data_IF_077075655126
#
_entry.id   IF_077075655126
#
_cell.length_a   1.000
_cell.length_b   1.000
_cell.length_c   1.000
_cell.angle_alpha   90.00
_cell.angle_beta   90.00
_cell.angle_gamma   90.00
#
_symmetry.space_group_name_H-M   'P 1'
#
loop_
_entity.id
_entity.type
_entity.pdbx_description
1 polymer ?
#
# COMPACT_ATOMS: atom_id res chain seq x y z
N UNK A 1 8.59 -11.54 19.29
CA UNK A 1 9.45 -12.18 17.85
C UNK A 1 9.99 -10.84 17.48
N UNK A 2 11.23 -11.11 16.87
CA UNK A 2 11.89 -9.62 16.52
C UNK A 2 11.63 -9.45 15.30
N UNK A 3 11.51 -8.04 14.27
CA UNK A 3 11.42 -8.62 13.05
C UNK A 3 12.12 -8.91 12.04
N UNK A 4 13.55 -8.97 12.18
CA UNK A 4 14.75 -9.96 11.66
C UNK A 4 14.53 -11.18 11.86
N UNK A 5 14.05 -11.73 12.91
CA UNK A 5 13.80 -13.45 12.98
C UNK A 5 12.52 -13.65 12.10
N UNK A 6 11.59 -13.09 11.41
CA UNK A 6 10.94 -13.05 10.30
C UNK A 6 10.98 -12.08 8.92
N UNK A 7 11.75 -11.73 9.17
CA UNK A 7 12.05 -11.07 7.59
C UNK A 7 12.70 -11.14 6.65
N UNK A 8 13.12 -11.60 5.69
CA UNK A 8 13.67 -12.09 4.84
C UNK A 8 14.41 -13.78 4.52
N UNK A 9 13.30 -13.99 5.68
CA UNK A 9 13.41 -15.92 5.59
C UNK A 9 12.58 -16.57 4.76
N UNK A 10 12.67 -17.46 3.53
CA UNK A 10 12.44 -18.17 2.53
C UNK A 10 12.47 -17.20 1.58
N UNK A 11 13.41 -16.49 0.57
CA UNK A 11 13.07 -15.64 -0.61
C UNK A 11 12.61 -16.68 -1.72
N UNK A 12 12.02 -16.12 -2.24
CA UNK A 12 11.47 -16.73 -3.29
C UNK A 12 11.98 -15.82 -4.64
N UNK A 13 11.81 -16.48 -5.66
CA UNK A 13 12.00 -16.16 -6.95
C UNK A 13 10.39 -15.52 -7.40
N UNK A 14 10.86 -15.06 -8.96
CA UNK A 14 9.44 -14.22 -9.72
C UNK A 14 8.54 -15.72 -10.16
N UNK A 15 9.57 -16.42 -10.49
CA UNK A 15 8.69 -18.41 -11.11
C UNK A 15 8.08 -18.43 -9.86
N UNK A 16 8.69 -18.58 -8.95
CA UNK A 16 8.28 -19.62 -7.77
C UNK A 16 7.28 -18.84 -7.27
N UNK A 17 7.13 -17.10 -7.26
CA UNK A 17 6.11 -16.70 -6.61
C UNK A 17 4.67 -16.56 -8.18
N UNK A 18 5.63 -17.00 -9.16
CA UNK A 18 4.01 -17.35 -10.20
C UNK A 18 3.68 -18.53 -10.30
N UNK A 19 4.49 -19.46 -9.67
CA UNK A 19 3.83 -20.61 -9.54
C UNK A 19 2.68 -21.10 -8.59
N UNK A 20 2.47 -20.29 -8.01
CA UNK A 20 1.11 -20.12 -6.43
C UNK A 20 -0.16 -20.21 -7.36
N UNK A 21 -0.91 -20.64 -7.12
CA UNK A 21 -2.23 -20.00 -6.85
C UNK A 21 -2.41 -18.84 -6.83
N UNK A 22 -4.03 -18.12 -6.99
CA UNK A 22 -4.27 -17.01 -7.05
C UNK A 22 -4.71 -16.46 -5.57
N UNK A 23 -5.37 -17.21 -4.75
CA UNK A 23 -5.43 -17.64 -3.75
C UNK A 23 -3.72 -17.60 -2.40
N UNK A 24 -3.21 -18.14 -2.89
CA UNK A 24 -1.51 -18.08 -2.28
C UNK A 24 -0.62 -16.69 -2.70
N UNK A 25 -0.99 -16.18 -3.72
CA UNK A 25 0.13 -15.39 -4.30
C UNK A 25 -0.94 -13.61 -3.23
N UNK A 26 -2.11 -13.92 -3.55
CA UNK A 26 -3.02 -13.34 -2.57
C UNK A 26 -2.99 -12.75 -1.32
N UNK A 27 -2.17 -13.91 -0.41
CA UNK A 27 -2.05 -13.95 1.03
C UNK A 27 -0.48 -13.75 0.88
N UNK A 28 0.38 -13.91 -0.01
CA UNK A 28 1.67 -13.99 0.20
C UNK A 28 2.06 -12.85 1.16
N UNK A 29 2.91 -13.00 1.84
CA UNK A 29 3.66 -12.21 2.94
C UNK A 29 5.27 -11.92 2.38
N UNK A 30 5.01 -10.24 1.84
CA UNK A 30 6.52 -9.71 1.36
C UNK A 30 7.24 -9.57 2.31
N UNK A 31 6.98 -9.55 3.74
CA UNK A 31 7.44 -9.40 4.94
C UNK A 31 8.44 -10.21 4.76
N UNK A 32 8.41 -11.91 4.52
CA UNK A 32 9.35 -12.77 4.45
C UNK A 32 10.41 -12.52 3.43
N UNK A 33 10.29 -11.35 2.38
CA UNK A 33 11.11 -11.73 1.55
C UNK A 33 12.42 -10.51 1.99
N UNK A 34 12.00 -9.72 2.71
CA UNK A 34 13.23 -8.43 3.62
C UNK A 34 12.04 -7.21 4.47
N UNK A 35 12.67 -6.91 4.96
CA UNK A 35 12.75 -5.94 6.21
C UNK A 35 11.91 -4.77 5.26
N UNK A 36 12.28 -4.36 4.28
CA UNK A 36 11.36 -3.32 3.36
C UNK A 36 10.87 -3.92 1.65
N UNK A 37 9.49 -4.80 2.42
CA UNK A 37 9.11 -5.72 1.79
C UNK A 37 8.38 -4.87 0.74
N UNK A 38 8.53 -3.93 0.32
CA UNK A 38 8.05 -3.21 -0.96
C UNK A 38 9.28 -2.87 -2.03
N UNK A 39 10.82 -3.39 -1.44
CA UNK A 39 11.94 -2.98 -2.12
C UNK A 39 12.78 -4.24 -2.76
N UNK A 40 12.24 -5.23 -2.18
CA UNK A 40 12.78 -6.08 -2.08
C UNK A 40 13.25 -6.85 -3.38
N UNK A 41 14.14 -7.66 -4.13
CA UNK A 41 14.43 -8.21 -5.26
C UNK A 41 12.91 -8.87 -6.19
N UNK A 42 12.17 -9.81 -5.39
CA UNK A 42 10.67 -10.01 -5.83
C UNK A 42 10.00 -8.77 -6.17
N UNK A 43 10.00 -7.97 -5.16
CA UNK A 43 8.81 -6.67 -5.41
C UNK A 43 9.25 -5.86 -6.77
N UNK A 44 10.34 -5.52 -7.06
CA UNK A 44 11.41 -4.90 -7.89
C UNK A 44 11.45 -5.45 -9.11
N UNK A 45 11.51 -7.15 -9.59
CA UNK A 45 10.28 -7.75 -10.31
C UNK A 45 9.43 -7.89 -10.88
N UNK A 46 8.50 -7.51 -10.10
CA UNK A 46 6.75 -7.58 -9.97
C UNK A 46 6.95 -6.46 -10.97
N UNK A 47 7.47 -4.91 -10.14
CA UNK A 47 6.93 -3.97 -10.53
C UNK A 47 7.74 -3.39 -12.06
N UNK A 48 9.06 -3.92 -12.59
CA UNK A 48 9.61 -4.06 -13.78
C UNK A 48 8.53 -4.81 -14.79
N UNK A 49 7.78 -6.08 -14.45
CA UNK A 49 6.79 -7.06 -15.75
C UNK A 49 5.78 -6.11 -15.66
N UNK A 50 5.41 -5.75 -14.43
CA UNK A 50 4.00 -4.69 -14.69
C UNK A 50 3.66 -3.16 -15.08
N UNK A 51 5.28 -2.65 -14.74
CA UNK A 51 4.67 -1.25 -15.51
C UNK A 51 6.20 -0.80 -16.30
N UNK A 52 6.12 -0.63 -17.19
CA UNK A 52 7.35 -0.53 -18.02
C UNK A 52 8.24 0.88 -17.82
N UNK A 53 7.36 1.34 -17.27
CA UNK A 53 7.43 3.10 -17.04
C UNK A 53 8.81 3.48 -15.59
N UNK A 54 8.53 2.09 -14.83
CA UNK A 54 9.24 1.93 -13.68
C UNK A 54 10.37 1.46 -13.41
N UNK A 55 11.70 2.85 -12.53
CA UNK A 55 13.17 2.67 -12.46
C UNK A 55 13.48 3.24 -11.73
N UNK A 56 13.84 2.07 -10.99
CA UNK A 56 14.71 1.92 -9.15
C UNK A 56 14.77 2.54 -8.86
N UNK A 57 15.79 3.32 -9.97
CA UNK A 57 16.87 4.76 -9.48
C UNK A 57 15.67 6.29 -8.89
N UNK A 58 14.87 6.34 -9.49
CA UNK A 58 13.57 7.52 -9.17
C UNK A 58 12.34 7.25 -8.73
N UNK A 59 11.86 6.21 -9.00
CA UNK A 59 10.71 5.58 -7.91
C UNK A 59 11.13 4.38 -6.76
N UNK A 60 10.21 4.61 -5.94
CA UNK A 60 10.09 2.75 -5.10
C UNK A 60 9.02 2.84 -4.63
N UNK A 61 8.79 1.65 -4.19
CA UNK A 61 7.73 1.04 -3.70
C UNK A 61 7.45 1.67 -2.68
N UNK A 62 6.28 1.77 -1.79
CA UNK A 62 5.66 1.79 -0.32
C UNK A 62 4.76 1.43 -0.54
N UNK A 63 3.76 1.14 0.95
CA UNK A 63 2.35 0.78 1.22
C UNK A 63 1.52 1.61 1.51
N UNK A 64 0.24 1.27 0.17
CA UNK A 64 -0.88 2.43 0.02
C UNK A 64 -1.48 2.83 1.33
N UNK A 65 -1.91 1.76 2.42
CA UNK A 65 -2.25 2.23 3.40
C UNK A 65 -1.72 1.33 4.61
N UNK A 66 -1.66 2.08 5.77
CA UNK A 66 -1.08 1.75 7.24
C UNK A 66 -1.98 1.32 8.20
N UNK A 67 -2.08 0.12 8.56
CA UNK A 67 -2.09 -0.23 10.28
C UNK A 67 -2.51 1.00 11.45
N UNK A 68 -0.64 1.65 10.84
CA UNK A 68 -0.15 2.41 12.14
C UNK A 68 -0.99 4.06 12.54
N UNK A 69 -1.08 4.28 11.12
CA UNK A 69 -1.55 5.85 11.17
C UNK A 69 -3.16 5.57 11.04
N UNK A 70 -3.68 4.78 10.77
CA UNK A 70 -5.18 4.61 10.85
C UNK A 70 -5.25 4.37 12.94
N UNK A 71 -4.84 3.23 13.10
CA UNK A 71 -4.74 2.99 14.88
C UNK A 71 -4.66 4.94 15.50
N UNK A 72 -3.64 5.46 15.17
CA UNK A 72 -3.80 6.57 15.87
C UNK A 72 -4.86 8.03 15.58
N UNK A 73 -5.59 7.47 14.33
CA UNK A 73 -6.24 8.48 14.19
C UNK A 73 -8.03 7.50 15.51
N UNK A 74 -8.08 6.67 15.10
CA UNK A 74 -9.36 5.77 16.18
C UNK A 74 -8.99 5.85 17.05
N UNK A 75 -7.67 5.36 17.89
CA UNK A 75 -7.58 5.49 19.04
C UNK A 75 -6.78 6.32 19.88
N UNK A 76 -6.09 7.50 18.97
CA UNK A 76 -5.60 8.62 19.51
C UNK A 76 -4.77 8.38 19.64
N UNK A 77 -3.62 7.35 19.73
CA UNK A 77 -2.17 6.95 19.77
C UNK A 77 -1.58 6.15 18.84
N UNK A 78 -0.54 5.83 19.28
CA UNK A 78 -0.02 5.32 18.15
C UNK A 78 -0.09 3.97 18.92
N UNK A 79 0.35 2.87 18.28
CA UNK A 79 0.22 1.23 18.37
C UNK A 79 0.99 1.10 19.68
N UNK A 80 2.36 1.13 19.63
CA UNK A 80 3.14 1.01 21.20
C UNK A 80 3.11 1.85 22.01
N UNK A 81 2.30 2.67 22.01
CA UNK A 81 1.77 3.62 23.42
C UNK A 81 0.23 3.30 24.02
N UNK A 82 -0.23 2.29 23.19
CA UNK A 82 -2.11 1.52 23.79
C UNK A 82 -1.36 0.91 24.84
N UNK A 83 -2.17 0.35 25.69
CA UNK A 83 -2.03 -1.03 26.78
C UNK A 83 -2.23 -2.05 25.63
N UNK A 84 -2.22 -2.91 26.84
CA UNK A 84 -1.87 -4.04 26.10
C UNK A 84 -3.13 -4.97 25.47
N UNK A 85 -4.60 -5.00 26.14
CA UNK A 85 -5.40 -5.03 26.16
C UNK A 85 -5.83 -4.62 24.70
N UNK A 86 -6.00 -3.20 24.70
CA UNK A 86 -6.15 -2.43 23.67
C UNK A 86 -5.28 -2.81 22.40
N UNK A 87 -4.11 -3.18 22.71
CA UNK A 87 -3.34 -3.79 21.50
C UNK A 87 -3.77 -5.29 20.63
N UNK A 88 -4.04 -6.03 21.62
CA UNK A 88 -4.65 -7.36 21.09
C UNK A 88 -6.10 -7.36 20.68
N UNK A 89 -6.71 -6.52 21.12
CA UNK A 89 -8.05 -5.95 20.58
C UNK A 89 -7.57 -5.55 19.12
N UNK A 90 -7.12 -4.78 18.50
CA UNK A 90 -6.17 -3.82 17.37
C UNK A 90 -5.96 -5.26 16.59
N UNK A 91 -4.92 -6.18 16.97
CA UNK A 91 -4.62 -7.16 16.60
C UNK A 91 -6.17 -8.27 16.24
N UNK A 92 -7.14 -8.40 17.18
CA UNK A 92 -8.05 -9.57 16.89
C UNK A 92 -8.71 -8.64 16.11
N UNK A 93 -8.84 -7.61 15.23
CA UNK A 93 -9.94 -7.20 14.37
C UNK A 93 -9.05 -6.93 13.19
N UNK A 94 -7.45 -7.10 12.85
CA UNK A 94 -6.82 -7.27 11.76
C UNK A 94 -7.16 -8.80 11.43
N UNK A 95 -6.70 -9.51 12.52
CA UNK A 95 -6.84 -11.05 11.76
C UNK A 95 -8.09 -11.59 11.94
N UNK A 96 -9.23 -11.03 12.06
CA UNK A 96 -10.56 -11.32 11.79
C UNK A 96 -11.34 -10.68 10.09
N UNK A 97 -10.83 -9.60 9.82
CA UNK A 97 -10.68 -8.87 9.17
C UNK A 97 -9.94 -9.41 7.80
N UNK A 98 -8.31 -9.65 7.67
CA UNK A 98 -7.48 -10.12 6.55
C UNK A 98 -6.79 -11.11 6.82
N UNK A 99 -7.05 -12.13 5.20
CA UNK A 99 -6.48 -12.91 5.18
C UNK A 99 -5.41 -13.36 5.55
N UNK A 100 -4.45 -14.36 6.53
CA UNK A 100 -3.62 -14.62 6.60
C UNK A 100 -3.17 -16.08 6.52
N UNK A 101 -1.80 -16.01 6.32
CA UNK A 101 -1.34 -17.48 6.37
C UNK A 101 -0.93 -17.68 7.82
N UNK A 102 -1.04 -19.22 7.95
CA UNK A 102 -0.10 -19.33 9.41
C UNK A 102 0.89 -19.03 10.00
N UNK A 103 0.90 -18.40 10.72
CA UNK A 103 2.65 -17.86 11.15
C UNK A 103 2.80 -16.65 10.96
N UNK A 104 1.66 -16.11 10.21
CA UNK A 104 2.10 -14.98 10.06
C UNK A 104 1.97 -13.74 10.93
N UNK A 105 3.54 -12.93 11.08
CA UNK A 105 2.89 -12.15 12.27
C UNK A 105 2.14 -10.62 11.72
N UNK A 106 1.25 -10.03 12.87
CA UNK A 106 0.85 -9.14 13.03
C UNK A 106 1.57 -7.85 13.94
N UNK A 107 2.26 -8.36 14.56
CA UNK A 107 2.94 -7.38 15.50
C UNK A 107 4.18 -8.10 15.66
N UNK A 108 5.49 -7.06 15.93
CA UNK A 108 6.61 -7.47 16.50
C UNK A 108 7.66 -7.02 17.70
N UNK A 109 8.29 -7.59 18.49
CA UNK A 109 9.16 -6.51 19.61
C UNK A 109 10.65 -5.68 18.92
N UNK A 110 10.20 -4.78 19.15
CA UNK A 110 11.36 -3.49 18.99
C UNK A 110 11.64 -3.29 20.29
N UNK A 111 13.15 -2.50 20.42
CA UNK A 111 13.33 -1.69 21.73
C UNK A 111 13.86 -0.06 21.08
N UNK A 112 13.27 0.35 22.24
CA UNK A 112 13.41 1.69 21.97
C UNK A 112 15.07 2.52 21.82
N UNK A 113 15.21 3.65 22.12
CA UNK A 113 16.16 4.06 22.37
C UNK A 113 17.01 4.20 23.83
N UNK A 114 16.18 3.65 24.38
CA UNK A 114 16.53 3.33 26.20
C UNK A 114 16.77 2.32 26.45
N UNK A 115 16.90 0.98 25.62
CA UNK A 115 17.20 -0.29 25.84
C UNK A 115 15.06 -1.04 26.46
N UNK A 116 14.31 -0.55 25.94
CA UNK A 116 13.18 -1.15 26.71
C UNK A 116 12.29 -1.56 25.54
N UNK A 117 11.89 -2.83 25.83
CA UNK A 117 11.12 -3.35 24.48
C UNK A 117 9.27 -2.41 24.68
N UNK A 118 9.40 -2.76 23.39
CA UNK A 118 7.64 -2.43 22.81
C UNK A 118 7.86 -3.24 21.65
N UNK A 119 5.51 -3.43 21.43
CA UNK A 119 5.60 -4.03 20.18
C UNK A 119 5.36 -2.83 19.14
N UNK A 120 5.35 -3.61 18.08
CA UNK A 120 4.87 -2.58 17.20
C UNK A 120 4.20 -3.67 16.02
N UNK A 121 3.13 -2.61 15.31
CA UNK A 121 2.22 -3.17 14.32
C UNK A 121 3.47 -3.45 13.03
N UNK A 122 2.61 -4.63 12.44
CA UNK A 122 2.80 -4.62 10.91
C UNK A 122 1.72 -4.09 10.04
N UNK A 123 2.43 -3.18 9.17
CA UNK A 123 1.50 -2.99 7.89
C UNK A 123 0.72 -4.40 7.15
N UNK A 124 -0.05 -4.31 6.38
CA UNK A 124 0.12 -4.94 5.61
C UNK A 124 0.99 -4.97 4.16
N UNK A 125 1.10 -6.40 4.13
CA UNK A 125 2.53 -6.70 2.97
C UNK A 125 2.07 -7.06 1.33
N UNK A 126 0.86 -7.19 1.83
CA UNK A 126 0.22 -8.37 0.64
C UNK A 126 0.54 -6.93 -0.77
N UNK A 127 0.68 -8.00 -1.88
CA UNK A 127 1.66 -7.52 -3.30
C UNK A 127 0.16 -6.38 -3.42
N UNK A 128 -1.28 -6.33 -3.21
CA UNK A 128 -2.31 -5.58 -3.56
C UNK A 128 -2.50 -4.16 -2.55
N UNK A 129 -1.47 -4.19 -1.69
CA UNK A 129 -1.32 -2.98 -0.83
C UNK A 129 0.04 -2.35 -1.45
N UNK A 130 0.80 -2.11 -2.33
CA UNK A 130 2.01 -2.12 -2.90
C UNK A 130 1.90 -0.84 -4.15
N UNK A 131 2.38 0.24 -4.10
CA UNK A 131 2.86 1.61 -5.03
C UNK A 131 3.99 2.15 -5.06
N UNK A 132 4.18 2.76 -6.74
CA UNK A 132 4.97 3.23 -6.64
C UNK A 132 4.80 4.65 -6.94
N UNK A 133 5.80 5.24 -6.83
CA UNK A 133 5.78 6.89 -6.41
C UNK A 133 7.35 7.31 -6.39
N UNK A 134 7.43 8.50 -6.90
CA UNK A 134 8.66 9.22 -7.00
C UNK A 134 9.62 9.07 -5.64
N UNK A 135 10.65 9.00 -5.55
CA UNK A 135 11.66 9.25 -4.52
C UNK A 135 11.45 10.48 -4.32
N UNK A 136 12.08 11.48 -5.32
CA UNK A 136 12.14 12.77 -5.01
C UNK A 136 10.63 13.50 -4.98
N UNK A 137 10.81 14.82 -4.25
CA UNK A 137 10.08 15.50 -3.95
C UNK A 137 8.92 15.18 -2.54
N UNK A 138 9.18 13.61 -2.49
CA UNK A 138 8.58 13.36 -0.84
C UNK A 138 7.17 13.26 -0.77
N UNK A 139 6.88 12.74 -1.47
CA UNK A 139 5.07 12.05 -1.69
C UNK A 139 4.66 11.60 -0.35
N UNK A 140 5.42 9.79 -0.28
CA UNK A 140 4.67 9.93 0.67
C UNK A 140 5.13 9.93 2.25
N UNK A 141 5.97 10.77 2.52
CA UNK A 141 6.18 11.25 3.59
C UNK A 141 5.32 12.64 4.12
N UNK A 142 4.71 13.36 3.10
CA UNK A 142 3.45 14.36 3.19
C UNK A 142 2.38 13.88 2.93
N UNK A 143 2.26 12.30 2.57
CA UNK A 143 1.01 11.49 2.38
C UNK A 143 0.45 11.20 3.91
N UNK A 144 1.28 11.03 4.69
CA UNK A 144 1.22 10.82 5.83
C UNK A 144 1.43 11.48 6.94
N UNK A 145 1.27 13.02 6.42
CA UNK A 145 1.13 13.78 7.18
C UNK A 145 -0.59 13.96 7.36
N UNK A 146 -0.80 14.94 8.62
CA UNK A 146 -2.28 15.64 8.38
C UNK A 146 -2.39 16.84 7.09
N UNK A 147 -3.53 17.28 6.88
CA UNK A 147 -4.83 16.18 6.95
C UNK A 147 -5.04 14.77 6.56
N UNK A 148 -3.99 14.27 5.48
CA UNK A 148 -4.39 12.99 4.61
C UNK A 148 -3.62 11.81 5.50
N UNK A 149 -3.09 11.58 6.81
CA UNK A 149 -3.31 10.58 7.81
C UNK A 149 -2.28 9.62 7.07
N UNK A 150 -2.24 9.35 5.89
CA UNK A 150 -1.83 8.04 4.93
C UNK A 150 -2.93 7.25 4.36
N UNK A 151 -4.06 8.34 4.46
CA UNK A 151 -5.17 7.35 3.86
C UNK A 151 -4.72 8.05 2.29
N UNK A 152 -5.12 6.70 1.25
CA UNK A 152 -5.06 6.75 -0.30
C UNK A 152 -5.85 7.33 -1.04
N UNK A 153 -7.23 6.95 -0.18
CA UNK A 153 -8.08 7.68 -1.17
C UNK A 153 -8.53 9.41 -1.23
N UNK A 154 -7.85 10.21 0.02
CA UNK A 154 -7.35 11.42 0.18
C UNK A 154 -6.19 12.05 -0.77
N UNK A 155 -5.47 10.88 -1.00
CA UNK A 155 -4.34 11.46 -2.00
C UNK A 155 -5.18 11.41 -3.19
N UNK A 156 -5.79 10.33 -4.05
CA UNK A 156 -6.58 10.42 -5.29
C UNK A 156 -7.86 11.12 -5.11
N UNK A 157 -8.18 11.92 -3.74
CA UNK A 157 -8.57 13.00 -4.30
C UNK A 157 -7.98 14.65 -4.35
N UNK A 158 -6.86 14.81 -4.09
CA UNK A 158 -5.89 15.49 -4.07
C UNK A 158 -5.42 14.89 -6.24
N UNK A 159 -5.38 14.12 -6.50
CA UNK A 159 -4.64 13.67 -7.91
C UNK A 159 -6.01 14.10 -8.93
N UNK A 160 -7.28 13.88 -8.42
CA UNK A 160 -8.55 13.81 -8.98
C UNK A 160 -8.54 15.70 -9.16
N UNK A 161 -8.70 16.51 -8.68
CA UNK A 161 -7.79 17.96 -8.69
C UNK A 161 -6.87 18.59 -9.51
N UNK A 162 -6.03 17.68 -9.16
CA UNK A 162 -4.36 17.82 -9.93
C UNK A 162 -5.30 17.99 -11.58
N UNK A 163 -5.48 16.71 -11.96
CA UNK A 163 -5.99 16.65 -13.31
C UNK A 163 -7.34 17.21 -14.17
N UNK A 164 -8.03 17.43 -12.90
CA UNK A 164 -9.71 18.32 -13.43
C UNK A 164 -9.65 19.67 -13.05
N UNK A 165 -8.31 20.39 -12.36
CA UNK A 165 -8.24 21.86 -12.19
C UNK A 165 -7.23 22.73 -12.95
N UNK A 166 -7.30 23.36 -13.56
CA UNK A 166 -6.57 23.81 -14.33
C UNK A 166 -5.73 24.73 -13.65
N UNK A 167 -6.00 25.53 -12.85
CA UNK A 167 -5.56 26.30 -11.45
C UNK A 167 -4.97 25.22 -9.95
N UNK A 168 -4.63 23.88 -10.15
CA UNK A 168 -4.26 23.14 -9.18
C UNK A 168 -3.05 24.01 -8.11
N UNK A 169 -3.28 24.86 -6.87
CA UNK A 169 -2.37 25.14 -6.43
C UNK A 169 -1.98 24.42 -5.34
N UNK A 170 -0.27 25.21 -5.18
CA UNK A 170 0.41 25.21 -4.00
C UNK A 170 -0.24 25.29 -2.66
N UNK A 171 -1.57 24.86 -1.97
CA UNK A 171 -1.84 25.22 -0.83
C UNK A 171 -1.57 24.46 0.62
N UNK A 172 -0.76 23.30 0.16
CA UNK A 172 -0.15 22.45 1.48
C UNK A 172 1.23 21.75 0.72
N UNK A 173 1.82 21.21 1.41
CA UNK A 173 3.04 20.05 0.96
C UNK A 173 2.79 19.18 0.48
N UNK A 174 1.60 18.47 0.40
CA UNK A 174 1.30 17.22 -0.95
C UNK A 174 1.06 17.84 -2.01
N UNK A 175 0.28 19.11 -2.14
CA UNK A 175 0.24 19.37 -3.64
C UNK A 175 1.34 19.83 -4.08
N UNK A 176 2.22 20.94 -3.18
CA UNK A 176 3.54 21.22 -3.66
C UNK A 176 4.34 20.16 -4.07
N UNK A 177 4.30 18.76 -3.48
CA UNK A 177 5.30 17.71 -3.82
C UNK A 177 4.92 17.13 -5.59
N UNK A 178 3.10 16.94 -5.45
CA UNK A 178 2.41 16.76 -6.64
C UNK A 178 3.47 17.62 -7.88
N UNK A 179 3.35 18.55 -7.54
CA UNK A 179 3.91 19.94 -8.50
C UNK A 179 5.10 19.88 -8.87
N UNK A 180 6.06 19.54 -7.68
CA UNK A 180 7.20 19.39 -7.77
C UNK A 180 7.58 17.91 -8.57
N UNK A 181 6.50 16.78 -9.20
CA UNK A 181 6.57 15.67 -9.69
C UNK A 181 5.73 16.00 -10.61
N UNK A 182 5.36 16.73 -11.27
CA UNK A 182 4.30 17.35 -12.34
C UNK A 182 4.64 16.11 -13.51
N UNK A 183 5.81 15.96 -13.81
CA UNK A 183 6.70 15.44 -15.38
C UNK A 183 6.30 13.65 -14.94
N UNK A 184 6.15 13.18 -13.41
CA UNK A 184 5.84 11.65 -13.50
C UNK A 184 3.90 11.20 -13.35
N UNK A 185 3.37 12.83 -13.22
CA UNK A 185 1.89 12.18 -12.96
C UNK A 185 1.16 12.99 -14.86
N UNK A 186 2.04 14.12 -15.32
CA UNK A 186 1.82 13.88 -17.05
C UNK A 186 1.67 12.91 -18.01
N UNK A 187 2.29 12.16 -17.13
CA UNK A 187 2.31 10.79 -17.85
C UNK A 187 1.17 10.25 -18.31
N UNK A 188 0.06 10.33 -17.52
CA UNK A 188 -1.04 9.77 -17.50
C UNK A 188 -1.91 10.84 -18.05
N UNK A 189 -2.68 10.70 -19.13
CA UNK A 189 -4.05 11.91 -19.75
C UNK A 189 -4.91 12.52 -18.85
N UNK A 190 -4.90 11.20 -17.26
CA UNK A 190 -6.54 11.92 -17.07
C UNK A 190 -6.47 10.93 -15.86
N UNK A 191 -7.01 11.60 -14.67
CA UNK A 191 -7.30 10.49 -13.63
C UNK A 191 -7.79 9.11 -13.44
N UNK A 192 -8.56 8.93 -14.56
CA UNK A 192 -9.07 7.89 -14.77
C UNK A 192 -8.18 6.45 -15.44
N UNK A 193 -7.34 7.45 -16.53
CA UNK A 193 -6.21 6.86 -16.89
C UNK A 193 -4.99 6.53 -16.21
N UNK A 194 -5.03 6.90 -15.13
CA UNK A 194 -4.02 7.16 -14.10
C UNK A 194 -4.13 5.89 -12.95
N UNK A 195 -5.89 5.86 -12.96
CA UNK A 195 -6.21 5.02 -11.78
C UNK A 195 -6.37 3.29 -12.83
N UNK A 196 -5.88 3.16 -14.16
CA UNK A 196 -5.93 2.24 -15.29
C UNK A 196 -4.76 1.65 -15.02
N UNK A 197 -3.62 2.40 -15.19
CA UNK A 197 -2.51 1.83 -15.88
C UNK A 197 -1.59 1.38 -14.72
N UNK A 198 -2.32 2.26 -13.38
CA UNK A 198 -1.28 1.64 -12.02
C UNK A 198 -2.44 0.60 -11.52
N UNK A 199 -3.58 0.05 -11.51
CA UNK A 199 -4.68 -1.09 -11.15
C UNK A 199 -5.31 -0.19 -9.92
N UNK A 200 -5.65 0.61 -9.78
CA UNK A 200 -6.60 1.52 -8.33
C UNK A 200 -8.08 1.36 -8.62
N UNK A 201 -8.49 0.70 -9.39
CA UNK A 201 -10.07 1.08 -9.73
C UNK A 201 -10.91 0.36 -8.38
N UNK A 202 -10.24 -0.42 -7.56
CA UNK A 202 -10.79 -1.15 -6.34
C UNK A 202 -10.96 -0.08 -5.18
N UNK A 203 -10.03 1.17 -5.67
CA UNK A 203 -10.78 2.32 -4.73
C UNK A 203 -11.70 3.17 -5.24
N UNK A 204 -12.41 3.02 -6.23
CA UNK A 204 -13.89 3.52 -6.27
C UNK A 204 -15.08 2.75 -5.89
N UNK A 205 -16.13 3.44 -6.01
CA UNK A 205 -17.46 2.43 -5.61
C UNK A 205 -18.01 2.65 -6.58
N UNK A 206 -18.42 3.84 -7.31
CA UNK A 206 -18.88 4.25 -8.52
C UNK A 206 -18.38 4.86 -9.45
N UNK A 207 -18.80 4.66 -11.30
CA UNK A 207 -17.62 5.27 -11.96
C UNK A 207 -19.23 6.18 -12.79
N UNK A 208 -19.08 7.70 -13.18
CA UNK A 208 -20.02 8.68 -13.89
C UNK A 208 -18.62 8.72 -14.45
N UNK A 209 -18.96 9.27 -16.12
CA UNK A 209 -18.36 10.17 -16.74
C UNK A 209 -17.63 11.04 -16.42
N UNK A 210 -18.13 11.33 -15.46
CA UNK A 210 -17.67 13.09 -14.93
C UNK A 210 -17.09 13.43 -13.56
N UNK A 211 -17.33 12.25 -12.78
CA UNK A 211 -16.44 11.77 -11.06
C UNK A 211 -16.82 10.50 -11.01
N UNK A 212 -14.93 10.28 -9.98
CA UNK A 212 -14.80 9.14 -9.62
C UNK A 212 -15.18 9.34 -7.98
N UNK A 213 -16.40 8.68 -7.58
CA UNK A 213 -16.32 8.51 -6.10
C UNK A 213 -15.66 7.01 -5.74
N UNK A 214 -14.84 7.81 -4.78
CA UNK A 214 -13.68 7.03 -4.00
C UNK A 214 -14.97 6.18 -2.71
N UNK A 215 -14.01 4.93 -1.96
CA UNK A 215 -14.39 4.21 -1.44
C UNK A 215 -14.62 5.01 0.71
N UNK A 216 -13.96 6.13 0.33
CA UNK A 216 -13.77 7.12 1.06
C UNK A 216 -13.07 5.91 2.65
N UNK A 217 -11.85 5.45 2.71
CA UNK A 217 -11.16 4.66 4.28
C UNK A 217 -11.55 5.61 4.49
N UNK A 218 -11.08 7.14 4.72
CA UNK A 218 -10.99 8.29 5.78
C UNK A 218 -12.00 8.87 6.40
N UNK A 219 -13.20 8.33 5.76
CA UNK A 219 -14.38 8.71 6.32
C UNK A 219 -15.26 7.08 7.27
N UNK A 220 -14.29 5.80 7.46
CA UNK A 220 -14.92 4.93 8.54
C UNK A 220 -15.12 5.46 9.40
N UNK A 221 -16.41 4.75 10.61
CA UNK A 221 -16.40 5.19 11.75
C UNK A 221 -15.48 4.02 12.79
N UNK A 222 -15.53 3.25 12.29
CA UNK A 222 -14.97 2.65 13.12
C UNK A 222 -13.18 1.96 12.68
N UNK A 223 -12.34 1.59 13.50
CA UNK A 223 -11.42 0.56 12.78
C UNK A 223 -11.59 -0.37 12.34
N UNK A 224 -12.28 -1.21 12.43
CA UNK A 224 -12.91 -2.42 11.99
C UNK A 224 -13.48 -2.25 10.67
N UNK A 225 -14.22 -1.40 10.57
CA UNK A 225 -14.90 -0.76 9.03
C UNK A 225 -13.77 -0.67 8.06
N UNK A 226 -12.61 0.14 8.70
CA UNK A 226 -11.61 0.55 7.91
C UNK A 226 -10.56 -0.48 7.43
N UNK A 227 -10.55 -1.79 8.54
CA UNK A 227 -9.53 -2.97 8.09
C UNK A 227 -10.84 -3.82 6.94
N UNK A 228 -11.64 -3.84 7.51
CA UNK A 228 -12.57 -4.73 6.20
C UNK A 228 -12.60 -3.65 5.07
N UNK A 229 -12.61 -2.83 4.74
CA UNK A 229 -12.48 -1.78 3.40
C UNK A 229 -11.10 -1.82 2.89
N UNK A 230 -10.36 -1.57 4.04
CA UNK A 230 -8.63 -1.84 3.25
C UNK A 230 -8.32 -3.04 2.41
N UNK A 231 -8.95 -4.28 3.45
CA UNK A 231 -8.72 -6.00 2.98
C UNK A 231 -9.44 -6.05 1.95
N UNK A 232 -10.39 -5.88 1.86
CA UNK A 232 -11.07 -5.94 0.59
C UNK A 232 -10.50 -5.14 -1.02
N UNK A 233 -10.56 -4.08 -0.93
CA UNK A 233 -9.50 -3.31 -1.75
C UNK A 233 -7.78 -4.21 -1.82
N UNK A 234 -7.14 -4.53 -0.97
CA UNK A 234 -6.01 -4.74 -1.13
C UNK A 234 -6.05 -6.60 -1.73
N UNK A 235 -6.82 -7.28 -1.44
CA UNK A 235 -7.12 -8.59 -2.18
C UNK A 235 -7.94 -8.25 -3.50
N UNK A 236 -8.47 -7.22 -4.05
CA UNK A 236 -8.85 -7.18 -5.30
C UNK A 236 -7.70 -6.79 -5.86
N UNK A 237 -7.39 -6.26 -5.48
CA UNK A 237 -6.00 -5.04 -6.18
C UNK A 237 -5.22 -6.49 -6.77
N UNK A 238 -4.46 -7.09 -5.39
CA UNK A 238 -3.92 -7.90 -5.63
C UNK A 238 -3.86 -9.43 -6.59
N UNK A 239 -5.44 -9.39 -6.89
CA UNK A 239 -5.55 -10.40 -7.45
C UNK A 239 -5.58 -10.23 -9.10
N UNK A 240 -5.99 -8.91 -9.40
CA UNK A 240 -5.58 -7.90 -10.69
C UNK A 240 -4.36 -7.49 -11.24
N UNK A 241 -3.13 -7.42 -10.08
CA UNK A 241 -2.00 -7.14 -10.27
C UNK A 241 -1.29 -9.11 -10.53
N UNK A 242 -1.56 -9.80 -10.06
CA UNK A 242 -1.35 -11.17 -9.86
C UNK A 242 -2.01 -12.09 -11.13
N UNK A 243 -2.99 -11.45 -11.85
CA UNK A 243 -3.62 -11.98 -13.32
C UNK A 243 -2.86 -11.23 -14.40
N UNK A 244 -2.40 -9.79 -13.67
CA UNK A 244 -1.66 -9.01 -15.29
C UNK A 244 -0.52 -9.74 -15.30
N UNK A 245 0.25 -9.99 -13.81
CA UNK A 245 1.30 -10.86 -14.46
C UNK A 245 1.46 -12.07 -14.88
N UNK A 246 0.66 -12.87 -14.88
CA UNK A 246 0.81 -14.34 -15.31
C UNK A 246 0.44 -14.26 -17.20
N UNK A 247 -0.11 -13.01 -17.45
CA UNK A 247 -0.62 -12.90 -19.12
C UNK A 247 1.05 -12.22 -19.64
N UNK A 248 1.19 -11.41 -18.87
CA UNK A 248 2.98 -10.86 -19.20
C UNK A 248 3.39 -11.89 -19.11
N UNK A 249 4.11 -12.89 -18.46
CA UNK A 249 4.63 -14.04 -18.59
C UNK A 249 4.21 -14.98 -20.05
N UNK A 250 3.54 -15.13 -20.13
CA UNK A 250 2.77 -16.24 -21.26
C UNK A 250 2.87 -15.40 -22.42
N UNK A 251 3.30 -13.95 -22.63
CA UNK A 251 3.47 -13.28 -24.26
C UNK A 251 4.95 -13.01 -24.13
N UNK A 252 5.68 -13.41 -23.10
CA UNK A 252 7.47 -13.41 -23.53
C UNK A 252 7.55 -14.84 -23.53
N UNK A 253 7.32 -16.08 -23.16
CA UNK A 253 7.40 -17.52 -23.68
C UNK A 253 7.31 -18.32 -25.32
N UNK A 254 6.35 -17.04 -25.93
CA UNK A 254 6.43 -17.38 -27.49
C UNK A 254 7.24 -16.79 -28.27
N UNK A 255 7.59 -15.66 -27.67
CA UNK A 255 9.25 -15.25 -28.77
C UNK A 255 10.36 -15.80 -28.93
#
# INVERSE_FOLDING_TARGET
>A
MKLKEYSGINKVTLEDFLALDSEQAVRFDFLTQGEEADRTELTNSIYHKLFPWFDEKKHAGDTINTYRIAVKKYYGKYYRFLDRKTQLEIIGIIKKCTPHNEGQILEFEETDKNGKPYYQLCNNYQLGNFYILPVQGGINPKRAQEPYNDFFDDFLNVLSDFYNNNDFKKTDKLKEAILSQKDYFKRFDSITDFLDKNYLWSFTKRITEDTISLQNLSDKATFEEYVLAITDIINQRGKELYDALKVNDSQNTIS
#
